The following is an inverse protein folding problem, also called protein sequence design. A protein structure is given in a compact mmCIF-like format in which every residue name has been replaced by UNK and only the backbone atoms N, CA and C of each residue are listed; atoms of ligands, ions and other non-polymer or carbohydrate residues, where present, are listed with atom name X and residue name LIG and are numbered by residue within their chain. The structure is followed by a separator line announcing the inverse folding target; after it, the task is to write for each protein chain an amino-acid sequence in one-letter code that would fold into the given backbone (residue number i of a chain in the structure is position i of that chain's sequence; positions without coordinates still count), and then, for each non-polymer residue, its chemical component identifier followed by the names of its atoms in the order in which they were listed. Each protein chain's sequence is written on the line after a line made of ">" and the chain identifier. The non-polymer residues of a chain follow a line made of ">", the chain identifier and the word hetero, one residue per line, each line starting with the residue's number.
data_IF_874639680255
#
_entry.id   IF_874639680255
#
_cell.length_a   1.000
_cell.length_b   1.000
_cell.length_c   1.000
_cell.angle_alpha   90.00
_cell.angle_beta   90.00
_cell.angle_gamma   90.00
#
_symmetry.space_group_name_H-M   'P 1'
#
loop_
_entity.id
_entity.type
_entity.pdbx_description
1 polymer ?
#
# COMPACT_ATOMS: atom_id res chain seq x y z
N UNK A 1 -35.46 -8.40 13.45
CA UNK A 1 -35.49 -7.37 12.03
C UNK A 1 -34.76 -6.13 11.93
N UNK A 2 -34.21 -5.50 13.72
CA UNK A 2 -33.60 -4.16 13.76
C UNK A 2 -31.98 -4.10 12.79
N UNK A 3 -31.35 -5.58 12.96
CA UNK A 3 -30.00 -5.77 12.55
C UNK A 3 -30.29 -5.76 11.32
N UNK A 4 -30.97 -6.21 10.56
CA UNK A 4 -30.68 -6.10 8.81
C UNK A 4 -30.85 -4.85 8.63
N UNK A 5 -31.35 -3.61 8.95
CA UNK A 5 -31.56 -2.48 8.35
C UNK A 5 -30.05 -1.73 8.47
N UNK A 6 -29.46 -1.58 9.62
CA UNK A 6 -27.98 -1.18 9.88
C UNK A 6 -27.34 -2.00 8.71
N UNK A 7 -27.23 -3.66 8.67
CA UNK A 7 -26.08 -4.17 7.83
C UNK A 7 -26.59 -4.08 6.64
N UNK A 8 -27.57 -3.44 6.01
CA UNK A 8 -27.70 -3.04 4.75
C UNK A 8 -27.30 -1.89 4.67
N UNK A 9 -27.85 -1.07 5.76
CA UNK A 9 -27.08 0.47 5.30
C UNK A 9 -25.57 0.28 5.21
N UNK A 10 -24.71 -0.34 6.10
CA UNK A 10 -23.47 -0.27 6.34
C UNK A 10 -22.76 -0.90 4.98
N UNK A 11 -23.13 -2.25 4.46
CA UNK A 11 -23.04 -2.65 3.33
C UNK A 11 -23.42 -1.66 2.14
N UNK A 12 -24.57 -0.56 1.75
CA UNK A 12 -24.15 0.04 0.85
C UNK A 12 -23.70 0.69 1.15
N UNK A 13 -22.91 1.73 2.56
CA UNK A 13 -22.07 2.70 2.78
C UNK A 13 -20.85 2.42 2.19
N UNK A 14 -19.84 1.04 2.52
CA UNK A 14 -19.15 0.11 2.37
C UNK A 14 -18.78 0.04 0.46
N UNK A 15 -20.01 -0.44 0.08
CA UNK A 15 -19.51 -0.58 -1.75
C UNK A 15 -19.74 0.84 -2.34
N UNK A 16 -20.34 1.98 -1.77
CA UNK A 16 -20.07 3.61 -2.43
C UNK A 16 -18.89 3.48 -1.68
N UNK A 17 -18.07 3.21 -1.09
CA UNK A 17 -16.71 3.83 -0.20
C UNK A 17 -15.93 3.24 -1.41
N UNK A 18 -16.22 2.01 -1.38
CA UNK A 18 -15.19 0.97 -2.76
C UNK A 18 -15.42 1.31 -4.17
N UNK A 19 -16.48 1.77 -4.08
CA UNK A 19 -16.04 2.40 -5.71
C UNK A 19 -16.30 3.56 -5.65
N UNK A 20 -16.02 4.40 -4.71
CA UNK A 20 -15.69 5.85 -5.18
C UNK A 20 -14.14 5.88 -6.33
N UNK A 21 -14.22 6.41 -7.45
CA UNK A 21 -13.89 6.62 -8.50
C UNK A 21 -11.85 6.84 -8.18
N UNK A 22 -11.94 7.93 -7.00
CA UNK A 22 -10.33 8.20 -6.71
C UNK A 22 -10.02 7.10 -5.64
N UNK A 23 -10.48 6.41 -4.87
CA UNK A 23 -10.20 5.18 -3.97
C UNK A 23 -10.08 4.48 -4.89
N UNK A 24 -10.76 3.65 -6.26
CA UNK A 24 -10.53 2.83 -7.17
C UNK A 24 -9.09 3.30 -7.52
N UNK A 25 -8.96 4.27 -8.07
CA UNK A 25 -7.61 4.76 -8.46
C UNK A 25 -6.53 4.54 -7.96
N UNK A 26 -6.44 5.22 -6.68
CA UNK A 26 -5.76 5.13 -5.92
C UNK A 26 -4.71 3.50 -5.68
N UNK A 27 -5.93 2.62 -5.02
CA UNK A 27 -5.61 1.25 -5.18
C UNK A 27 -5.10 0.36 -6.62
N UNK A 28 -5.80 0.98 -7.94
CA UNK A 28 -5.24 0.35 -9.02
C UNK A 28 -3.76 0.71 -9.34
N UNK A 29 -3.62 1.91 -8.86
CA UNK A 29 -2.18 3.00 -8.80
C UNK A 29 -1.00 2.15 -8.04
N UNK A 30 -1.45 1.59 -6.98
CA UNK A 30 -0.49 1.09 -6.01
C UNK A 30 -0.37 0.00 -6.13
N UNK A 31 -1.41 -1.02 -6.48
CA UNK A 31 -0.95 -2.38 -6.89
C UNK A 31 -0.47 -2.78 -8.02
N UNK A 32 -0.26 -1.68 -9.11
CA UNK A 32 0.37 -1.77 -10.57
C UNK A 32 1.73 -1.56 -10.19
N UNK A 33 2.36 -0.84 -8.91
CA UNK A 33 4.17 0.00 -8.93
C UNK A 33 4.72 -1.04 -8.00
N UNK A 34 3.20 -1.95 -6.93
CA UNK A 34 4.10 -3.15 -5.84
C UNK A 34 5.00 -4.11 -6.54
N UNK A 35 5.22 -4.67 -7.28
CA UNK A 35 6.08 -5.65 -7.93
C UNK A 35 7.55 -4.51 -8.15
N UNK A 36 7.83 -3.38 -8.48
CA UNK A 36 8.99 -2.68 -8.40
C UNK A 36 9.54 -2.31 -6.88
N UNK A 37 8.45 -2.32 -5.79
CA UNK A 37 8.86 -1.83 -4.17
C UNK A 37 9.50 -3.05 -4.25
N UNK A 38 8.37 -4.31 -4.28
CA UNK A 38 9.08 -5.74 -3.53
C UNK A 38 10.73 -6.19 -4.14
N UNK A 39 10.68 -5.70 -5.23
CA UNK A 39 11.97 -5.76 -6.37
C UNK A 39 13.27 -5.06 -5.57
N UNK A 40 12.78 -3.29 -5.07
CA UNK A 40 13.59 -2.83 -4.69
C UNK A 40 14.18 -3.40 -2.99
N UNK A 41 13.00 -3.60 -2.26
CA UNK A 41 12.89 -4.41 -0.75
C UNK A 41 14.17 -6.06 -0.92
N UNK A 42 13.79 -6.94 -2.21
CA UNK A 42 14.84 -7.86 -2.01
C UNK A 42 16.13 -7.66 -2.39
N UNK A 43 16.10 -6.57 -2.80
CA UNK A 43 17.63 -5.90 -3.17
C UNK A 43 18.20 -5.66 -2.02
N UNK A 44 17.92 -4.83 -1.45
CA UNK A 44 17.63 -4.06 -0.04
C UNK A 44 18.34 -5.15 0.60
N UNK A 45 17.34 -6.60 0.81
CA UNK A 45 17.77 -7.51 1.55
C UNK A 45 19.56 -8.25 1.21
N UNK A 46 19.09 -8.41 -0.08
CA UNK A 46 20.14 -8.97 -0.75
C UNK A 46 22.01 -7.92 -0.59
N UNK A 47 21.75 -6.77 -0.75
CA UNK A 47 22.73 -5.67 -0.70
C UNK A 47 23.38 -5.64 1.34
N UNK A 48 22.30 -5.63 2.19
CA UNK A 48 22.74 -5.99 3.42
C UNK A 48 23.01 -6.74 4.37
N UNK A 49 22.30 -7.46 3.81
CA UNK A 49 22.80 -9.43 4.33
C UNK A 49 23.23 -10.08 3.69
N UNK A 50 22.92 -10.61 2.44
CA UNK A 50 23.51 -11.56 1.77
C UNK A 50 24.88 -11.53 1.52
N UNK A 51 25.10 -10.37 0.88
CA UNK A 51 26.41 -9.53 0.18
C UNK A 51 27.62 -9.53 1.49
N UNK A 52 27.27 -9.13 2.22
CA UNK A 52 28.15 -8.90 3.58
C UNK A 52 28.39 -10.15 4.17
N UNK A 53 27.28 -11.13 3.91
CA UNK A 53 28.30 -12.97 4.86
C UNK A 53 29.42 -13.33 3.37
N UNK A 54 29.05 -12.80 2.25
CA UNK A 54 29.69 -13.91 1.11
C UNK A 54 31.04 -12.83 0.99
N UNK A 55 30.87 -11.36 0.47
CA UNK A 55 31.84 -10.48 0.07
C UNK A 55 32.17 -9.46 1.04
N UNK A 56 33.66 -8.97 1.02
CA UNK A 56 33.97 -7.89 2.16
C UNK A 56 35.30 -6.67 0.95
N UNK A 57 35.30 -5.83 1.77
CA UNK A 57 36.04 -4.99 0.98
C UNK A 57 35.54 -4.12 -0.19
N UNK A 58 36.37 -3.85 -1.14
CA UNK A 58 35.88 -3.02 -2.76
C UNK A 58 34.85 -4.72 -3.71
N UNK A 59 34.78 -5.61 -3.22
CA UNK A 59 34.47 -6.48 -3.51
C UNK A 59 32.52 -6.14 -3.24
N UNK A 60 32.55 -5.91 -2.26
CA UNK A 60 31.54 -5.97 -1.45
C UNK A 60 30.55 -4.86 -2.36
N UNK A 61 31.81 -3.66 -2.06
CA UNK A 61 31.20 -1.80 -2.60
C UNK A 61 30.41 -2.27 -4.22
N UNK A 62 31.18 -2.78 -4.66
CA UNK A 62 31.08 -3.37 -6.24
C UNK A 62 29.94 -4.02 -6.54
N UNK A 63 29.87 -5.37 -5.50
CA UNK A 63 28.27 -5.70 -5.82
C UNK A 63 27.08 -4.95 -5.05
N UNK A 64 27.19 -4.27 -4.19
CA UNK A 64 26.11 -3.42 -3.77
C UNK A 64 25.69 -2.29 -4.94
N UNK A 65 26.66 -2.26 -5.62
CA UNK A 65 26.43 -0.71 -6.52
C UNK A 65 25.28 -1.11 -7.73
N UNK A 66 25.70 -2.70 -7.84
CA UNK A 66 24.00 -3.16 -8.57
C UNK A 66 22.94 -2.38 -8.19
N UNK A 67 22.65 -2.92 -6.66
CA UNK A 67 21.48 -2.96 -6.08
C UNK A 67 20.93 -0.93 -5.66
N UNK A 68 22.21 -0.47 -5.81
CA UNK A 68 21.92 1.14 -5.30
C UNK A 68 21.35 1.53 -6.82
N UNK A 69 21.88 0.86 -8.14
CA UNK A 69 21.54 1.88 -8.86
C UNK A 69 20.05 0.81 -9.32
N UNK A 70 19.31 -0.11 -8.95
CA UNK A 70 18.07 -0.69 -9.09
C UNK A 70 16.82 0.10 -7.88
N UNK A 71 17.84 0.44 -6.73
CA UNK A 71 16.57 1.22 -6.00
C UNK A 71 16.78 2.77 -6.52
N UNK A 72 17.58 3.71 -7.00
CA UNK A 72 17.62 4.70 -7.54
C UNK A 72 16.64 4.67 -8.78
N UNK A 73 16.56 3.76 -9.54
CA UNK A 73 15.58 3.71 -10.49
C UNK A 73 14.47 3.19 -10.05
N UNK A 74 13.67 2.94 -8.74
CA UNK A 74 12.67 2.69 -8.57
C UNK A 74 11.95 3.02 -7.33
N UNK A 75 13.14 3.41 -5.86
CA UNK A 75 11.99 4.16 -5.16
C UNK A 75 12.78 5.06 -4.64
N UNK A 76 13.71 6.19 -5.43
CA UNK A 76 14.05 7.04 -5.51
C UNK A 76 13.04 7.94 -6.51
N UNK A 77 12.56 7.48 -7.29
CA UNK A 77 11.36 8.19 -8.43
C UNK A 77 10.06 7.46 -8.08
N UNK A 78 9.77 6.64 -6.98
CA UNK A 78 8.84 6.83 -6.50
C UNK A 78 7.15 7.56 -6.85
N UNK A 79 7.98 8.73 -5.81
CA UNK A 79 6.80 9.58 -6.33
C UNK A 79 6.08 9.95 -7.86
N UNK A 80 7.29 10.00 -8.85
CA UNK A 80 7.06 10.35 -10.14
C UNK A 80 6.07 8.88 -10.92
N UNK A 81 6.45 8.15 -10.27
CA UNK A 81 6.32 6.39 -10.90
C UNK A 81 4.42 6.74 -10.22
N UNK A 82 4.40 6.87 -9.24
CA UNK A 82 3.36 7.00 -8.55
C UNK A 82 2.29 8.24 -9.26
N UNK A 83 2.59 9.29 -9.62
CA UNK A 83 2.16 10.22 -10.53
C UNK A 83 1.51 10.13 -11.83
N UNK A 84 2.49 9.23 -12.38
CA UNK A 84 2.03 8.54 -13.86
C UNK A 84 0.84 7.45 -13.81
N UNK A 85 0.99 6.72 -12.96
CA UNK A 85 -0.31 5.43 -12.45
C UNK A 85 -1.22 5.94 -12.45
N UNK A 86 -1.60 7.51 -11.29
CA UNK A 86 -2.49 7.78 -10.87
C UNK A 86 -3.43 8.54 -11.74
N UNK A 87 -2.78 9.13 -12.67
CA UNK A 87 -2.81 10.17 -13.86
C UNK A 87 -3.90 9.09 -15.16
N UNK A 88 -3.14 7.53 -15.22
CA UNK A 88 -3.27 6.82 -16.06
C UNK A 88 -4.69 5.80 -15.57
N UNK A 89 -4.63 5.78 -14.32
CA UNK A 89 -6.25 5.20 -13.31
C UNK A 89 -7.38 6.17 -13.35
N UNK A 90 -7.04 7.22 -13.51
CA UNK A 90 -7.84 8.14 -12.81
C UNK A 90 -9.20 8.18 -14.43
N UNK A 91 -8.02 8.55 -15.68
CA UNK A 91 -8.63 8.93 -17.01
C UNK A 91 -9.00 7.60 -17.29
N UNK A 92 -8.82 6.51 -17.21
CA UNK A 92 -9.55 4.76 -17.19
C UNK A 92 -10.28 4.56 -16.61
N UNK A 93 -10.48 5.03 -15.69
CA UNK A 93 -11.70 5.01 -14.44
C UNK A 93 -12.47 5.73 -14.75
N UNK A 94 -12.59 7.17 -15.48
CA UNK A 94 -13.59 8.43 -15.86
C UNK A 94 -13.64 7.96 -17.32
N UNK A 95 -13.60 6.80 -18.10
CA UNK A 95 -13.78 6.42 -19.84
C UNK A 95 -12.57 7.94 -20.50
N UNK A 96 -11.96 8.32 -20.22
CA UNK A 96 -11.56 9.05 -20.87
C UNK A 96 -10.49 8.75 -22.71
N UNK A 97 -10.52 9.05 -23.42
CA UNK A 97 -10.05 8.30 -24.36
C UNK A 97 -8.81 8.05 -24.65
N UNK A 98 -8.02 8.89 -23.70
CA UNK A 98 -6.48 9.02 -24.07
C UNK A 98 -5.99 8.91 -22.66
N UNK A 99 -5.84 7.70 -21.85
CA UNK A 99 -5.38 7.90 -20.37
C UNK A 99 -3.85 7.97 -20.50
N UNK A 100 -2.77 7.82 -21.72
CA UNK A 100 -1.24 7.92 -21.89
C UNK A 100 -1.69 9.55 -21.76
N UNK A 101 -2.25 10.44 -22.44
CA UNK A 101 -2.00 11.77 -22.08
C UNK A 101 -1.90 12.36 -20.91
N UNK A 102 -2.94 11.69 -20.16
CA UNK A 102 -3.53 12.13 -18.83
C UNK A 102 -2.32 11.65 -17.81
N UNK A 103 -1.67 10.72 -18.06
CA UNK A 103 -0.42 10.37 -17.17
C UNK A 103 0.31 11.00 -17.46
N UNK A 104 1.14 11.29 -18.39
CA UNK A 104 2.03 12.14 -19.12
C UNK A 104 1.93 13.64 -18.42
N UNK A 105 0.90 14.10 -18.13
CA UNK A 105 0.21 15.25 -17.87
C UNK A 105 0.33 15.36 -16.93
N UNK A 106 0.00 14.52 -15.80
CA UNK A 106 0.27 14.34 -14.22
C UNK A 106 1.52 14.09 -13.72
N UNK A 107 2.56 13.34 -14.17
CA UNK A 107 3.71 14.11 -14.21
C UNK A 107 4.86 14.62 -14.81
N UNK A 108 4.02 15.71 -15.64
CA UNK A 108 4.79 16.77 -15.78
C UNK A 108 4.32 18.24 -15.38
N UNK A 109 2.96 17.86 -14.54
CA UNK A 109 2.90 18.47 -13.82
C UNK A 109 2.86 18.57 -12.13
N UNK A 110 3.44 17.95 -11.95
CA UNK A 110 4.54 17.15 -10.64
C UNK A 110 5.68 17.69 -11.21
N UNK A 111 6.65 17.43 -11.85
CA UNK A 111 7.55 18.54 -12.08
C UNK A 111 7.75 19.71 -11.95
N UNK A 112 7.04 20.56 -12.31
CA UNK A 112 6.59 22.04 -12.51
C UNK A 112 6.14 22.43 -11.46
N UNK A 113 5.90 21.59 -10.28
CA UNK A 113 5.64 21.89 -8.86
C UNK A 113 6.61 21.62 -7.61
N UNK A 114 7.53 21.20 -8.78
CA UNK A 114 8.93 20.43 -7.84
C UNK A 114 9.97 22.03 -7.77
N UNK A 115 10.82 21.99 -6.53
CA UNK A 115 11.78 22.79 -6.87
C UNK A 115 13.46 22.69 -8.32
N UNK A 116 13.30 23.66 -8.52
CA UNK A 116 14.34 23.24 -9.77
C UNK A 116 15.99 23.75 -9.43
N UNK A 117 15.99 24.07 -7.84
CA UNK A 117 17.27 23.97 -7.57
C UNK A 117 17.50 23.32 -5.75
N UNK A 118 18.53 23.13 -5.76
CA UNK A 118 18.99 21.97 -4.50
C UNK A 118 19.58 22.40 -4.05
N UNK A 119 19.82 22.60 -2.13
CA UNK A 119 21.27 23.13 -1.78
C UNK A 119 22.06 21.72 -0.97
N UNK A 120 22.95 21.79 -1.75
CA UNK A 120 23.64 20.84 -1.50
C UNK A 120 24.90 21.09 -0.42
N UNK A 121 25.64 20.20 0.81
CA UNK A 121 26.66 20.31 1.48
C UNK A 121 27.87 19.80 0.33
N UNK A 122 28.44 20.07 0.03
CA UNK A 122 29.44 19.20 -1.25
C UNK A 122 30.79 18.12 0.03
N UNK A 123 31.05 17.06 0.08
CA UNK A 123 31.90 16.38 0.51
C UNK A 123 33.40 17.15 1.21
N UNK A 124 33.44 17.69 2.37
CA UNK A 124 34.68 18.24 3.05
C UNK A 124 34.27 20.08 3.16
N UNK A 125 33.22 20.18 2.74
CA UNK A 125 33.17 21.62 2.60
C UNK A 125 32.29 21.96 4.05
N UNK A 126 31.96 23.41 4.38
CA UNK A 126 31.03 23.48 5.64
C UNK A 126 29.91 24.16 5.13
N UNK A 127 29.83 24.72 4.26
CA UNK A 127 28.75 25.49 3.26
C UNK A 127 28.20 24.80 2.42
N UNK A 128 26.70 24.91 2.72
CA UNK A 128 25.97 24.71 1.34
C UNK A 128 26.23 25.68 0.16
N UNK A 129 26.13 24.59 -0.85
CA UNK A 129 26.10 25.64 -2.53
C UNK A 129 24.77 25.05 -3.32
N UNK A 130 24.34 26.10 -4.01
CA UNK A 130 22.45 25.76 -4.53
C UNK A 130 23.29 25.48 -5.72
N UNK A 131 22.28 24.15 -6.73
CA UNK A 131 22.84 23.90 -7.82
C UNK A 131 21.44 23.61 -8.12
N UNK A 132 21.21 24.42 -9.21
CA UNK A 132 19.94 24.59 -10.46
C UNK A 132 20.07 23.18 -11.50
N UNK A 133 18.84 23.19 -11.87
CA UNK A 133 18.10 22.35 -12.90
C UNK A 133 18.73 21.11 -12.80
N UNK A 134 18.89 20.52 -11.53
CA UNK A 134 18.46 19.36 -10.71
C UNK A 134 17.08 18.85 -10.50
N UNK A 135 16.67 17.65 -10.27
CA UNK A 135 15.74 17.07 -9.86
C UNK A 135 16.28 16.14 -8.57
N UNK A 136 16.24 16.50 -7.36
CA UNK A 136 16.43 15.91 -5.89
C UNK A 136 15.95 14.46 -6.00
N UNK A 137 16.22 13.40 -5.50
CA UNK A 137 15.99 11.78 -5.00
C UNK A 137 15.20 12.14 -3.94
N UNK A 138 15.25 13.23 -3.05
CA UNK A 138 14.31 13.83 -2.01
C UNK A 138 12.86 14.43 -2.50
N UNK A 139 13.17 14.84 -3.59
CA UNK A 139 11.52 15.43 -4.20
C UNK A 139 11.14 14.40 -5.30
N UNK A 140 11.25 13.42 -5.89
CA UNK A 140 11.09 12.31 -6.61
C UNK A 140 10.75 10.86 -5.99
N UNK A 141 10.97 10.79 -5.06
CA UNK A 141 11.39 9.85 -4.05
C UNK A 141 9.74 9.22 -3.10
N UNK A 142 10.14 8.88 -2.27
CA UNK A 142 8.64 8.32 -0.73
C UNK A 142 8.30 10.17 -0.62
N UNK A 143 9.34 10.69 -0.15
CA UNK A 143 8.44 11.90 0.00
C UNK A 143 7.70 12.91 -0.43
N UNK A 144 7.72 12.91 -2.23
CA UNK A 144 7.18 13.34 -2.92
C UNK A 144 6.01 12.69 -3.32
N UNK A 145 5.98 11.39 -2.47
CA UNK A 145 4.37 10.20 -3.40
C UNK A 145 3.14 10.64 -2.63
N UNK A 146 2.63 11.67 -1.88
CA UNK A 146 1.27 12.16 -1.45
C UNK A 146 1.27 13.12 -2.20
N UNK A 147 2.31 14.11 -2.80
CA UNK A 147 1.99 15.13 -3.59
C UNK A 147 2.14 14.53 -5.09
N UNK A 148 2.41 13.53 -5.29
CA UNK A 148 2.28 13.08 -6.90
C UNK A 148 0.94 12.56 -7.23
N UNK A 149 0.75 12.19 -5.81
CA UNK A 149 -1.16 11.68 -5.57
C UNK A 149 -2.09 12.71 -5.80
N UNK A 150 -1.79 13.73 -5.12
CA UNK A 150 -2.69 14.85 -5.49
C UNK A 150 -2.50 15.75 -6.63
N UNK A 151 -1.45 16.01 -6.67
CA UNK A 151 -1.22 16.49 -8.32
C UNK A 151 -1.77 15.83 -9.22
N UNK A 152 -1.66 14.82 -9.86
CA UNK A 152 -2.12 13.58 -10.67
C UNK A 152 -3.63 13.97 -10.62
N UNK A 153 -4.10 13.88 -9.70
CA UNK A 153 -5.63 13.45 -9.40
C UNK A 153 -6.24 14.88 -9.99
N UNK A 154 -5.69 16.34 -9.26
CA UNK A 154 -6.14 18.08 -9.79
C UNK A 154 -5.67 17.68 -11.31
N UNK A 155 -4.51 17.65 -11.60
CA UNK A 155 -3.85 17.60 -13.26
C UNK A 155 -5.18 16.90 -13.96
N UNK A 156 -5.60 15.66 -13.69
CA UNK A 156 -6.50 14.70 -14.93
C UNK A 156 -8.00 15.00 -14.41
N UNK A 157 -8.55 15.49 -13.49
CA UNK A 157 -9.45 16.05 -13.59
C UNK A 157 -9.82 17.09 -14.21
N UNK A 158 -8.62 18.26 -13.89
CA UNK A 158 -8.77 19.51 -14.89
C UNK A 158 -8.32 19.14 -16.32
N UNK A 159 -7.80 18.47 -16.87
CA UNK A 159 -7.68 17.76 -18.03
C UNK A 159 -8.78 17.42 -18.81
N UNK A 160 -9.33 16.23 -17.93
CA UNK A 160 -10.64 15.92 -18.63
C UNK A 160 -11.61 17.21 -18.84
N UNK A 161 -11.95 17.98 -17.69
CA UNK A 161 -12.78 19.02 -17.87
C UNK A 161 -12.71 19.49 -19.00
N UNK A 162 -11.61 19.75 -18.77
CA UNK A 162 -11.13 21.29 -19.83
C UNK A 162 -11.33 20.77 -21.73
N UNK A 163 -10.81 18.83 -21.41
CA UNK A 163 -10.94 18.20 -23.18
C UNK A 163 -12.37 18.02 -23.54
N UNK A 164 -13.49 18.40 -22.72
CA UNK A 164 -14.72 18.41 -23.19
C UNK A 164 -15.20 19.98 -23.64
N UNK A 165 -14.22 20.48 -23.31
CA UNK A 165 -14.82 22.13 -23.75
C UNK A 165 -14.46 22.11 -24.90
N UNK A 166 -16.09 22.41 -25.66
CA UNK A 166 -15.90 22.64 -27.26
C UNK A 166 -14.72 23.68 -28.21
N UNK A 167 -14.55 25.06 -27.23
CA UNK A 167 -13.67 26.12 -27.35
C UNK A 167 -12.44 25.63 -27.43
N UNK A 168 -11.74 24.56 -26.49
CA UNK A 168 -10.34 24.22 -26.32
C UNK A 168 -10.21 23.14 -27.42
N UNK A 169 -11.03 22.53 -28.07
CA UNK A 169 -10.72 21.62 -29.07
C UNK A 169 -10.09 22.32 -30.42
N UNK A 170 -8.77 21.63 -30.90
CA UNK A 170 -8.75 21.73 -31.95
C UNK A 170 -9.00 20.67 -32.77
N UNK A 171 -9.80 21.24 -33.85
CA UNK A 171 -10.60 20.29 -34.85
C UNK A 171 -9.10 20.45 -36.49
N UNK A 172 -8.59 19.50 -36.38
CA UNK A 172 -8.19 19.84 -37.66
C UNK A 172 -8.53 19.34 -39.14
N UNK A 173 -9.77 18.81 -39.26
CA UNK A 173 -10.74 18.02 -40.42
C UNK A 173 -10.62 16.64 -40.53
N UNK A 174 -11.62 16.54 -41.72
CA UNK A 174 -11.34 14.76 -41.82
C UNK A 174 -10.52 14.04 -42.26
N UNK A 175 -9.19 14.97 -43.01
CA UNK A 175 -8.27 14.32 -43.84
C UNK A 175 -6.98 13.91 -42.97
N UNK A 176 -7.21 13.84 -41.64
CA UNK A 176 -5.76 13.93 -40.86
C UNK A 176 -6.06 12.01 -40.20
N UNK A 177 -4.77 11.61 -40.11
CA UNK A 177 -4.72 10.72 -39.23
C UNK A 177 -5.00 10.39 -38.22
N UNK A 178 -6.08 9.89 -37.41
CA UNK A 178 -6.80 9.74 -35.79
C UNK A 178 -6.36 9.97 -34.93
N UNK A 179 -4.87 9.45 -34.73
CA UNK A 179 -3.38 9.56 -33.87
C UNK A 179 -3.32 11.08 -33.66
N UNK A 180 -3.07 11.70 -35.07
CA UNK A 180 -2.81 13.55 -35.23
C UNK A 180 -3.67 14.23 -34.67
N UNK A 181 -5.23 13.95 -34.96
CA UNK A 181 -6.29 14.50 -34.76
C UNK A 181 -6.49 14.17 -33.22
N UNK A 182 -6.34 13.01 -32.83
CA UNK A 182 -6.42 12.87 -31.29
C UNK A 182 -5.40 13.65 -30.32
N UNK A 183 -4.06 13.87 -30.51
CA UNK A 183 -3.22 14.72 -30.08
C UNK A 183 -3.32 16.08 -30.41
N UNK A 184 -3.61 16.65 -31.57
CA UNK A 184 -4.19 18.42 -31.15
C UNK A 184 -5.37 18.71 -30.91
N UNK A 185 -6.61 17.73 -30.53
CA UNK A 185 -7.14 18.21 -29.87
C UNK A 185 -7.82 18.43 -28.51
N UNK A 186 -6.16 17.73 -27.91
CA UNK A 186 -6.29 17.81 -26.04
C UNK A 186 -4.95 18.83 -25.76
N UNK A 187 -4.37 19.93 -27.14
CA UNK A 187 -3.36 20.61 -26.56
C UNK A 187 -3.51 21.69 -26.40
N UNK A 188 -4.79 22.17 -26.33
CA UNK A 188 -4.93 23.94 -25.56
C UNK A 188 -5.42 23.18 -23.88
N UNK A 189 -6.15 22.07 -23.98
CA UNK A 189 -6.39 21.62 -22.51
C UNK A 189 -4.92 21.40 -21.65
N UNK A 190 -4.13 20.72 -22.71
CA UNK A 190 -2.67 20.74 -21.63
C UNK A 190 -1.64 21.62 -22.11
N UNK A 191 -1.79 22.82 -22.37
CA UNK A 191 -1.11 24.16 -22.41
C UNK A 191 -1.99 24.70 -21.42
N UNK A 192 -3.12 24.70 -21.12
CA UNK A 192 -3.78 25.76 -19.86
C UNK A 192 -3.74 24.60 -18.50
N UNK A 193 -3.60 23.41 -18.29
CA UNK A 193 -3.18 22.45 -16.94
C UNK A 193 -1.90 22.80 -16.47
N UNK A 194 -0.89 22.91 -17.26
CA UNK A 194 0.39 23.01 -17.11
C UNK A 194 0.98 24.26 -16.88
N UNK A 195 0.32 25.37 -17.77
CA UNK A 195 0.39 26.94 -17.09
C UNK A 195 -0.47 27.08 -16.12
N UNK A 196 -1.44 26.58 -15.71
CA UNK A 196 -2.05 26.82 -14.43
C UNK A 196 -1.02 26.26 -13.16
N UNK A 197 -0.76 25.24 -13.04
CA UNK A 197 0.56 24.53 -12.38
C UNK A 197 1.95 25.14 -12.58
N UNK A 198 2.22 25.79 -13.14
CA UNK A 198 3.12 26.91 -13.35
C UNK A 198 3.18 28.28 -12.95
N UNK A 199 1.55 28.86 -12.59
CA UNK A 199 1.34 29.82 -12.08
C UNK A 199 1.27 29.82 -10.39
N UNK A 200 0.45 29.15 -10.21
CA UNK A 200 0.68 27.93 -8.88
C UNK A 200 1.60 27.92 -7.68
N UNK A 201 2.63 27.18 -8.97
CA UNK A 201 4.19 27.17 -8.44
C UNK A 201 4.65 28.40 -7.58
N UNK A 202 4.68 29.36 -8.82
CA UNK A 202 4.93 30.50 -8.72
C UNK A 202 4.30 31.02 -7.45
N UNK A 203 3.40 31.40 -7.54
CA UNK A 203 2.83 31.57 -6.50
C UNK A 203 2.78 31.45 -5.10
N UNK A 204 2.86 29.92 -4.81
CA UNK A 204 3.24 29.23 -3.96
C UNK A 204 4.22 29.98 -3.11
N UNK A 205 5.38 29.75 -3.92
CA UNK A 205 6.81 29.93 -3.80
C UNK A 205 7.03 31.60 -2.86
N UNK A 206 6.11 32.28 -3.81
CA UNK A 206 6.55 33.82 -3.44
C UNK A 206 5.46 34.12 -2.54
N UNK A 207 4.86 33.46 -1.73
CA UNK A 207 3.70 33.77 -1.01
C UNK A 207 4.97 33.27 0.20
N UNK A 208 4.95 31.72 -0.03
CA UNK A 208 5.38 30.67 1.61
C UNK A 208 6.76 30.69 1.44
N UNK A 209 7.52 31.01 0.31
CA UNK A 209 9.18 30.50 0.12
C UNK A 209 9.06 28.97 0.46
N UNK A 210 7.92 28.34 0.42
CA UNK A 210 7.68 26.83 0.05
C UNK A 210 7.74 26.28 -1.17
N UNK A 211 8.15 24.91 -1.60
CA UNK A 211 7.43 24.25 -2.64
C UNK A 211 5.94 23.64 -2.76
N UNK A 212 4.89 22.98 -3.83
CA UNK A 212 4.28 22.23 -3.14
C UNK A 212 3.98 20.85 -2.53
N UNK A 213 5.56 20.36 -3.04
CA UNK A 213 5.94 19.09 -1.98
C UNK A 213 6.11 19.06 -0.64
N UNK A 214 7.16 20.36 -0.33
CA UNK A 214 6.93 20.61 1.15
C UNK A 214 5.63 21.28 2.13
N UNK A 215 4.63 21.32 1.07
CA UNK A 215 3.76 22.22 1.66
C UNK A 215 2.81 20.55 2.15
N UNK A 216 2.76 19.83 1.24
CA UNK A 216 1.89 19.03 1.14
C UNK A 216 2.34 18.07 2.03
N UNK A 217 3.79 18.00 2.23
CA UNK A 217 4.31 17.08 3.45
C UNK A 217 4.08 17.41 4.63
N UNK A 218 4.31 18.85 4.95
CA UNK A 218 3.84 19.10 6.40
C UNK A 218 2.16 19.03 6.92
N UNK A 219 1.60 19.77 5.71
CA UNK A 219 0.26 20.38 6.30
C UNK A 219 -0.58 18.49 6.00
N UNK A 220 -0.15 17.97 5.10
CA UNK A 220 -1.38 17.07 4.74
C UNK A 220 -0.47 15.28 5.09
N UNK A 221 0.59 15.25 4.49
CA UNK A 221 1.18 13.81 4.70
C UNK A 221 1.46 13.36 6.17
N UNK A 222 2.17 13.97 6.99
CA UNK A 222 2.29 14.21 8.18
C UNK A 222 1.77 13.39 8.95
N UNK A 223 0.18 14.63 9.39
CA UNK A 223 -0.50 14.90 10.17
C UNK A 223 -1.72 13.58 9.68
N UNK A 224 -1.98 13.31 8.25
CA UNK A 224 -2.38 11.98 8.17
C UNK A 224 -1.96 10.45 8.22
N UNK A 225 -0.35 10.68 8.22
CA UNK A 225 0.17 9.23 8.05
C UNK A 225 0.15 9.40 9.80
N UNK A 226 0.45 10.63 10.46
CA UNK A 226 0.28 10.08 12.09
C UNK A 226 -0.99 9.80 12.58
N UNK A 227 -1.73 9.98 12.04
CA UNK A 227 -2.99 9.22 12.65
C UNK A 227 -3.36 7.61 11.90
N UNK A 228 -2.95 7.53 10.80
CA UNK A 228 -3.37 6.30 9.91
C UNK A 228 -2.70 5.24 10.27
N UNK A 229 -1.62 5.72 10.85
CA UNK A 229 -0.05 4.92 10.97
C UNK A 229 0.08 4.49 12.56
N UNK A 230 -0.67 5.30 13.16
CA UNK A 230 -0.59 5.02 14.92
C UNK A 230 -1.35 3.98 14.87
N UNK A 231 -0.87 3.40 16.25
CA UNK A 231 -0.91 1.96 16.61
C UNK A 231 -2.90 1.65 16.36
N UNK A 232 -3.27 2.82 17.04
CA UNK A 232 -4.82 2.99 16.98
C UNK A 232 -5.49 2.72 15.59
N UNK A 233 -5.07 3.90 15.22
CA UNK A 233 -5.82 3.97 13.86
C UNK A 233 -5.58 2.86 12.76
N UNK A 234 -4.10 1.68 12.78
CA UNK A 234 -4.30 0.82 12.12
C UNK A 234 -5.14 -0.44 12.52
N UNK A 235 -5.33 -0.02 13.56
CA UNK A 235 -6.24 -1.66 14.29
C UNK A 235 -7.69 -1.09 14.23
N UNK A 236 -8.05 0.24 14.00
CA UNK A 236 -9.28 1.06 13.42
C UNK A 236 -9.85 -0.23 12.64
N UNK A 237 -9.10 0.79 11.65
CA UNK A 237 -8.90 0.72 10.38
C UNK A 237 -8.95 -0.03 9.57
N UNK A 238 -7.75 -1.66 10.06
CA UNK A 238 -8.22 -3.00 9.41
C UNK A 238 -8.57 -4.22 10.50
N UNK A 239 -9.21 -3.58 11.39
CA UNK A 239 -10.69 -3.96 11.72
C UNK A 239 -12.19 -3.48 11.56
N UNK A 240 -12.02 -2.55 10.62
CA UNK A 240 -13.11 -2.35 10.14
C UNK A 240 -13.30 -2.92 8.73
N UNK A 241 -12.41 -3.30 7.64
CA UNK A 241 -11.62 -3.98 6.74
C UNK A 241 -12.14 -5.39 6.96
N UNK A 242 -11.62 -6.05 8.20
CA UNK A 242 -11.91 -6.98 8.34
C UNK A 242 -13.68 -7.66 8.95
N UNK A 243 -14.17 -6.50 9.04
CA UNK A 243 -15.26 -6.57 9.83
C UNK A 243 -16.36 -6.40 8.18
N UNK A 244 -15.89 -6.11 7.26
CA UNK A 244 -16.56 -6.00 5.51
C UNK A 244 -16.67 -7.17 5.12
N UNK A 245 -15.68 -8.62 5.17
CA UNK A 245 -15.47 -9.76 4.93
C UNK A 245 -17.19 -10.59 5.35
N UNK A 246 -17.67 -9.69 6.87
CA UNK A 246 -18.78 -10.50 7.73
C UNK A 246 -20.24 -10.50 7.08
N UNK A 247 -20.04 -9.05 5.81
CA UNK A 247 -20.95 -8.88 5.08
C UNK A 247 -20.62 -9.20 3.23
N UNK A 248 -19.58 -10.09 3.34
CA UNK A 248 -19.62 -10.92 1.97
C UNK A 248 -18.84 -9.25 0.94
N UNK A 249 -18.15 -8.23 1.39
CA UNK A 249 -17.53 -7.35 1.33
C UNK A 249 -15.60 -7.08 1.41
N UNK A 250 -15.46 -7.28 0.66
CA UNK A 250 -13.63 -7.85 0.36
C UNK A 250 -13.14 -6.47 1.47
N UNK A 251 -11.91 -6.99 1.98
CA UNK A 251 -11.41 -5.75 3.17
C UNK A 251 -10.46 -5.03 2.32
N UNK A 252 -10.22 -5.39 1.27
CA UNK A 252 -9.44 -4.33 -0.04
C UNK A 252 -10.31 -2.86 0.07
N UNK A 253 -11.47 -2.97 -0.41
CA UNK A 253 -12.41 -1.68 -0.28
C UNK A 253 -12.15 -0.15 0.93
N UNK A 254 -11.72 -0.66 1.89
CA UNK A 254 -10.94 -0.09 3.26
C UNK A 254 -9.42 -0.07 3.08
N UNK A 255 -8.99 -1.30 3.52
CA UNK A 255 -7.46 -1.51 3.26
C UNK A 255 -6.73 -1.06 2.58
N UNK A 256 -6.96 -1.24 1.34
CA UNK A 256 -6.36 -1.15 0.19
C UNK A 256 -6.81 0.23 -0.43
N UNK A 257 -7.91 0.93 -0.47
CA UNK A 257 -7.85 2.42 -0.52
C UNK A 257 -7.57 3.45 0.63
N UNK A 258 -6.85 2.87 1.76
CA UNK A 258 -6.71 4.46 2.72
C UNK A 258 -5.55 3.61 3.44
N UNK A 259 -5.83 2.51 4.05
CA UNK A 259 -4.40 2.00 4.79
C UNK A 259 -2.90 1.64 4.24
N UNK A 260 -3.20 0.86 3.38
CA UNK A 260 -2.00 0.61 2.68
C UNK A 260 -1.49 1.22 1.91
N UNK A 261 -1.35 2.30 1.16
CA UNK A 261 -0.94 3.55 0.60
C UNK A 261 0.08 4.30 1.68
N UNK A 262 -0.70 4.34 3.15
CA UNK A 262 -0.10 4.90 4.09
C UNK A 262 1.20 4.22 4.48
N UNK A 263 0.53 2.55 4.82
CA UNK A 263 1.59 1.91 4.90
C UNK A 263 2.77 1.33 4.05
N UNK A 264 2.45 1.32 3.22
CA UNK A 264 3.68 1.50 1.73
C UNK A 264 4.50 2.57 1.82
N UNK A 265 4.03 4.04 1.77
CA UNK A 265 4.94 4.92 2.40
C UNK A 265 6.09 4.89 3.50
N UNK A 266 5.96 4.06 4.78
CA UNK A 266 6.33 3.64 5.69
C UNK A 266 7.31 2.69 5.56
N UNK A 267 7.30 1.36 5.02
CA UNK A 267 8.07 0.80 4.66
C UNK A 267 9.12 1.00 3.57
N UNK A 268 8.51 2.19 2.59
CA UNK A 268 9.38 2.77 1.39
C UNK A 268 10.49 3.26 1.99
N UNK A 269 10.50 4.27 3.31
CA UNK A 269 10.66 4.93 3.86
C UNK A 269 11.95 4.29 4.47
N UNK A 270 11.34 3.22 5.34
CA UNK A 270 12.08 1.90 5.80
C UNK A 270 13.30 1.38 5.03
N UNK A 271 12.88 0.98 4.09
CA UNK A 271 13.77 0.53 2.81
C UNK A 271 15.09 1.56 2.61
N UNK A 272 14.52 2.79 2.52
CA UNK A 272 15.50 3.83 1.93
C UNK A 272 16.59 4.38 3.08
N UNK A 273 15.78 4.72 4.74
CA UNK A 273 16.95 3.78 5.73
C UNK A 273 17.73 3.00 6.17
N UNK A 274 17.35 2.10 5.70
CA UNK A 274 18.09 0.91 5.68
C UNK A 274 19.10 0.94 4.64
N UNK A 275 18.99 1.15 3.57
CA UNK A 275 20.02 1.34 2.21
C UNK A 275 20.91 2.57 2.26
N UNK A 276 20.53 3.71 3.31
CA UNK A 276 21.43 4.91 3.80
C UNK A 276 22.40 4.07 5.01
N UNK A 277 22.46 3.12 5.83
CA UNK A 277 22.89 3.01 6.86
C UNK A 277 22.06 3.48 8.08
N UNK A 278 20.96 4.43 8.00
CA UNK A 278 20.27 5.49 8.47
C UNK A 278 19.44 4.31 9.83
N UNK A 279 18.62 4.80 10.74
CA UNK A 279 17.55 3.92 11.86
C UNK A 279 16.98 3.87 11.17
N UNK A 280 15.75 2.61 11.55
CA UNK A 280 14.68 2.53 10.76
C UNK A 280 13.43 3.18 11.44
N UNK A 281 12.97 4.14 10.70
CA UNK A 281 11.85 5.17 11.33
C UNK A 281 10.60 5.08 11.53
N UNK A 282 10.53 3.46 11.27
CA UNK A 282 8.49 3.22 10.95
C UNK A 282 8.56 1.68 11.70
N UNK A 283 7.95 1.52 12.73
CA UNK A 283 7.18 0.20 12.89
C UNK A 283 6.39 -0.27 12.56
N UNK A 284 5.23 0.62 12.42
CA UNK A 284 4.14 0.71 11.56
C UNK A 284 4.37 0.41 10.01
N UNK A 285 4.33 -0.77 9.42
CA UNK A 285 4.68 -0.40 7.80
C UNK A 285 3.74 -1.60 6.93
N UNK A 286 3.75 -1.67 6.16
CA UNK A 286 3.11 -2.46 5.05
C UNK A 286 3.35 -3.75 5.41
N UNK A 287 4.89 -3.88 5.56
CA UNK A 287 5.55 -5.51 6.01
C UNK A 287 5.17 -6.36 6.81
N UNK A 288 5.02 -5.51 8.28
CA UNK A 288 5.01 -5.82 9.65
C UNK A 288 3.20 -6.50 9.28
N UNK A 289 2.10 -5.32 8.91
CA UNK A 289 0.76 -5.87 9.15
C UNK A 289 0.46 -6.78 8.25
N UNK A 290 1.58 -7.28 7.03
CA UNK A 290 1.12 -8.17 5.83
C UNK A 290 1.93 -9.80 6.52
N UNK A 291 2.88 -9.13 7.47
CA UNK A 291 3.72 -10.58 8.13
C UNK A 291 2.72 -10.98 9.51
N UNK A 292 2.63 -10.01 10.26
CA UNK A 292 1.58 -10.65 11.73
C UNK A 292 0.27 -10.50 11.86
N UNK A 293 -0.20 -10.10 10.93
CA UNK A 293 -1.79 -9.42 11.11
C UNK A 293 -2.35 -10.70 9.87
N UNK A 294 -1.71 -10.84 9.20
CA UNK A 294 -2.50 -11.66 7.75
C UNK A 294 -1.94 -13.04 7.27
N UNK A 295 -1.68 -13.76 8.58
CA UNK A 295 -1.19 -15.38 8.20
C UNK A 295 -2.22 -16.24 8.13
N UNK A 296 -2.04 -16.48 6.97
CA UNK A 296 -3.49 -17.07 5.80
C UNK A 296 -4.30 -16.38 5.63
N UNK A 297 -4.10 -15.23 4.70
CA UNK A 297 -5.07 -13.94 4.92
C UNK A 297 -6.52 -13.35 5.76
N UNK A 298 -7.19 -12.62 5.45
CA UNK A 298 -8.06 -12.02 6.12
C UNK A 298 -8.36 -12.44 7.79
N UNK A 299 -8.11 -12.00 8.31
CA UNK A 299 -8.90 -12.51 9.96
C UNK A 299 -7.72 -13.41 10.28
N UNK A 300 -6.51 -13.75 9.77
CA UNK A 300 -5.20 -14.77 10.16
C UNK A 300 -5.99 -16.18 10.35
N UNK A 301 -6.49 -16.35 8.98
CA UNK A 301 -7.77 -17.86 9.05
C UNK A 301 -6.83 -18.85 8.79
N UNK A 302 -5.32 -18.83 8.45
CA UNK A 302 -4.71 -20.61 9.09
C UNK A 302 -4.24 -20.60 10.48
N UNK A 303 -4.58 -19.79 11.24
CA UNK A 303 -4.61 -20.28 12.51
C UNK A 303 -6.45 -20.66 12.68
N UNK A 304 -7.09 -20.04 12.20
CA UNK A 304 -8.87 -21.26 11.90
C UNK A 304 -8.83 -22.45 11.09
N UNK A 305 -7.65 -22.36 10.47
CA UNK A 305 -7.65 -24.04 9.88
C UNK A 305 -7.18 -24.72 10.86
N UNK A 306 -5.62 -24.60 11.24
CA UNK A 306 -5.07 -25.20 12.30
C UNK A 306 -5.90 -25.54 13.95
N UNK A 307 -6.91 -24.92 13.78
CA UNK A 307 -7.74 -25.07 15.03
C UNK A 307 -9.12 -25.81 14.85
N UNK A 308 -9.48 -26.05 13.56
CA UNK A 308 -10.48 -26.94 12.65
C UNK A 308 -10.09 -27.98 12.78
N UNK A 309 -8.39 -28.40 12.24
CA UNK A 309 -8.19 -29.82 12.36
C UNK A 309 -8.15 -30.28 13.94
N UNK A 310 -7.67 -29.49 14.75
CA UNK A 310 -7.72 -29.85 16.73
C UNK A 310 -9.14 -30.46 17.17
N UNK A 311 -10.03 -29.43 16.78
CA UNK A 311 -10.75 -29.71 17.80
C UNK A 311 -12.31 -29.38 16.81
N UNK A 312 -12.34 -29.41 15.46
CA UNK A 312 -13.78 -29.40 14.56
C UNK A 312 -14.30 -30.89 14.66
N UNK A 313 -15.67 -31.32 14.40
CA UNK A 313 -16.09 -32.22 14.69
C UNK A 313 -16.74 -32.54 13.62
N UNK A 314 -16.87 -31.77 12.93
CA UNK A 314 -17.85 -31.44 11.56
C UNK A 314 -17.34 -32.03 10.12
N UNK A 315 -17.73 -32.58 9.27
CA UNK A 315 -16.86 -33.20 8.61
C UNK A 315 -16.51 -32.43 7.24
N UNK A 316 -18.00 -31.15 7.15
CA UNK A 316 -18.23 -30.44 6.29
C UNK A 316 -16.78 -29.17 6.52
N UNK A 317 -16.46 -28.46 7.66
CA UNK A 317 -15.46 -27.85 8.39
C UNK A 317 -14.43 -28.33 7.80
N UNK A 318 -14.18 -29.38 8.47
CA UNK A 318 -12.68 -30.58 8.14
C UNK A 318 -12.47 -30.73 6.79
N UNK A 319 -13.27 -30.47 5.44
CA UNK A 319 -13.08 -30.94 4.31
C UNK A 319 -12.47 -29.84 3.56
N UNK A 320 -13.28 -28.26 4.25
CA UNK A 320 -12.95 -26.89 3.36
C UNK A 320 -11.73 -26.41 4.45
N UNK A 321 -11.47 -26.80 5.23
CA UNK A 321 -10.17 -27.20 6.04
C UNK A 321 -8.89 -27.36 5.38
N UNK A 322 -9.15 -28.82 4.67
CA UNK A 322 -7.94 -29.56 3.96
C UNK A 322 -7.55 -28.94 2.38
N UNK A 323 -8.84 -28.38 1.80
CA UNK A 323 -8.95 -27.74 1.16
C UNK A 323 -8.07 -26.86 0.72
N UNK A 324 -8.47 -25.86 1.67
CA UNK A 324 -8.14 -24.41 2.27
C UNK A 324 -6.43 -24.07 2.66
N UNK A 325 -6.01 -25.62 3.05
CA UNK A 325 -4.72 -25.32 4.23
C UNK A 325 -3.36 -24.84 2.98
N UNK A 326 -3.46 -25.22 1.52
CA UNK A 326 -2.05 -25.42 0.55
C UNK A 326 -2.38 -23.99 0.53
N UNK A 327 -3.39 -23.56 -0.32
CA UNK A 327 -3.52 -21.53 -0.16
C UNK A 327 -3.53 -20.96 0.72
N UNK A 328 -3.97 -21.47 2.37
CA UNK A 328 -3.38 -20.44 3.16
C UNK A 328 -2.15 -20.16 3.46
N UNK A 329 -1.25 -21.30 3.22
CA UNK A 329 0.16 -20.92 3.36
C UNK A 329 0.73 -19.90 2.99
N UNK A 330 -0.11 -19.37 1.46
CA UNK A 330 0.84 -18.91 0.81
C UNK A 330 -0.20 -17.57 1.03
N UNK A 331 -1.38 -17.38 2.05
CA UNK A 331 -2.03 -16.37 2.81
C UNK A 331 -3.48 -16.13 1.71
N UNK A 332 -3.68 -16.82 1.05
CA UNK A 332 -4.50 -17.22 0.59
C UNK A 332 -5.86 -18.09 0.83
N UNK A 333 -7.15 -16.75 1.17
CA UNK A 333 -7.86 -17.41 2.09
C UNK A 333 -9.11 -17.55 0.89
N UNK A 334 -9.68 -17.07 -0.16
CA UNK A 334 -10.89 -17.21 -0.40
C UNK A 334 -11.44 -17.85 -0.30
N UNK A 335 -11.31 -19.43 -0.29
CA UNK A 335 -11.17 -20.86 0.02
C UNK A 335 -11.99 -20.92 1.34
N UNK A 336 -11.11 -20.08 2.17
CA UNK A 336 -11.99 -20.07 3.74
C UNK A 336 -13.09 -19.25 3.47
N UNK A 337 -12.82 -18.22 2.85
CA UNK A 337 -14.04 -17.18 3.39
C UNK A 337 -15.39 -17.90 3.13
N UNK A 338 -15.82 -17.87 1.56
CA UNK A 338 -16.24 -18.58 1.23
C UNK A 338 -17.03 -20.20 1.38
N UNK A 339 -16.21 -21.45 1.93
CA UNK A 339 -16.07 -22.26 2.07
C UNK A 339 -16.88 -22.78 3.69
N UNK A 340 -15.59 -21.80 4.41
CA UNK A 340 -16.06 -22.02 6.09
C UNK A 340 -17.07 -20.85 6.15
N UNK A 341 -17.90 -20.54 6.10
CA UNK A 341 -18.81 -19.47 5.72
C UNK A 341 -18.33 -18.52 6.78
N UNK A 342 -17.70 -17.69 6.35
CA UNK A 342 -17.13 -16.80 7.05
C UNK A 342 -18.41 -15.71 7.51
N UNK A 343 -18.97 -15.27 5.60
CA UNK A 343 -19.85 -14.39 5.36
C UNK A 343 -21.14 -14.91 6.01
N UNK A 344 -21.82 -13.53 6.95
CA UNK A 344 -22.59 -13.92 8.32
C UNK A 344 -22.67 -14.93 9.11
N UNK A 345 -21.98 -15.24 8.85
CA UNK A 345 -21.43 -16.08 10.22
C UNK A 345 -20.63 -15.16 11.46
N UNK A 346 -21.99 -15.16 12.61
CA UNK A 346 -21.19 -14.14 13.67
C UNK A 346 -20.71 -14.76 14.94
N UNK A 347 -20.48 -16.51 15.40
CA UNK A 347 -19.74 -17.03 15.60
C UNK A 347 -18.53 -16.94 15.20
N UNK A 348 -17.77 -16.68 14.42
CA UNK A 348 -16.67 -16.59 13.70
C UNK A 348 -16.51 -15.39 13.77
N UNK A 349 -16.91 -14.06 13.92
CA UNK A 349 -16.64 -12.60 13.72
C UNK A 349 -15.34 -12.38 14.71
N UNK A 350 -16.04 -12.45 15.63
CA UNK A 350 -14.90 -12.28 16.87
C UNK A 350 -13.16 -12.19 16.91
N UNK A 351 -13.05 -13.82 16.55
CA UNK A 351 -11.80 -14.19 16.41
C UNK A 351 -11.13 -13.62 15.41
N UNK A 352 -12.17 -13.87 14.20
CA UNK A 352 -11.72 -13.33 12.77
C UNK A 352 -11.33 -11.67 12.91
N UNK A 353 -11.77 -10.90 13.58
CA UNK A 353 -11.59 -9.70 13.75
C UNK A 353 -9.94 -9.32 14.69
N UNK A 354 -10.27 -9.98 15.85
CA UNK A 354 -9.15 -10.28 16.81
C UNK A 354 -8.06 -11.12 17.26
N UNK A 355 -7.95 -11.21 16.22
CA UNK A 355 -6.78 -12.46 15.64
C UNK A 355 -5.77 -11.60 14.75
N UNK A 356 -5.89 -11.30 13.93
CA UNK A 356 -5.19 -9.65 13.39
C UNK A 356 -4.59 -8.96 14.34
N UNK A 357 -5.55 -8.53 15.40
CA UNK A 357 -5.26 -7.32 15.84
C UNK A 357 -4.39 -7.72 17.27
N UNK A 358 -4.42 -8.96 17.62
CA UNK A 358 -3.25 -9.44 18.67
C UNK A 358 -2.00 -9.42 17.62
N UNK A 359 -1.93 -10.20 16.27
CA UNK A 359 -0.83 -9.89 15.82
C UNK A 359 -0.54 -8.43 15.57
N UNK A 360 -0.96 -7.23 15.16
CA UNK A 360 -0.71 -6.56 15.52
C UNK A 360 0.01 -5.61 16.70
N UNK A 361 -0.54 -6.05 17.80
CA UNK A 361 -0.15 -5.47 19.35
C UNK A 361 1.03 -6.21 19.57
N UNK A 362 1.04 -7.16 19.77
CA UNK A 362 2.46 -8.29 19.82
C UNK A 362 3.57 -7.87 19.30
N UNK A 363 3.21 -8.27 17.89
CA UNK A 363 4.64 -7.27 16.77
C UNK A 363 5.00 -6.21 16.85
N UNK A 364 4.22 -5.28 17.42
CA UNK A 364 4.45 -3.62 17.48
C UNK A 364 5.17 -3.64 18.86
N UNK A 365 4.73 -4.52 20.32
CA UNK A 365 4.86 -4.21 21.37
C UNK A 365 6.98 -4.73 21.90
N UNK A 366 6.82 -6.38 20.50
CA UNK A 366 7.96 -6.69 20.36
C UNK A 366 9.34 -6.04 19.51
N UNK A 367 8.77 -4.96 18.94
CA UNK A 367 9.61 -4.03 17.85
C UNK A 367 9.94 -3.25 19.37
N UNK A 368 8.99 -1.96 19.54
CA UNK A 368 8.91 -1.17 20.57
C UNK A 368 10.24 -1.33 21.80
N UNK A 369 10.23 -2.71 22.36
CA UNK A 369 11.09 -3.19 23.45
C UNK A 369 12.02 -3.50 22.55
N UNK A 370 12.78 -3.70 21.55
CA UNK A 370 13.73 -4.40 20.70
C UNK A 370 13.82 -5.91 21.19
N UNK A 371 12.90 -6.57 21.49
CA UNK A 371 13.35 -7.68 21.46
C UNK A 371 12.95 -8.63 19.94
N UNK A 372 12.65 -7.95 18.71
CA UNK A 372 12.87 -8.28 17.85
C UNK A 372 13.22 -7.30 16.78
N UNK A 373 13.78 -7.34 15.34
CA UNK A 373 14.14 -5.72 14.49
C UNK A 373 12.92 -5.75 13.71
N UNK A 374 12.62 -4.23 13.74
CA UNK A 374 11.52 -3.83 12.99
C UNK A 374 11.47 -4.37 11.31
N UNK A 375 10.89 -4.98 10.79
CA UNK A 375 10.44 -5.30 9.12
C UNK A 375 10.59 -4.07 8.84
N UNK A 376 11.72 -4.31 7.25
CA UNK A 376 12.19 -2.98 6.46
C UNK A 376 12.45 -3.37 5.25
N UNK A 377 11.86 -5.02 4.98
CA UNK A 377 11.92 -5.43 4.06
C UNK A 377 10.60 -5.51 3.36
N UNK A 378 10.31 -5.14 2.20
CA UNK A 378 8.93 -5.20 1.37
C UNK A 378 9.27 -6.72 1.00
N UNK A 379 8.30 -7.69 1.38
CA UNK A 379 8.28 -9.12 0.73
C UNK A 379 6.87 -9.28 0.15
N UNK A 380 6.56 -10.38 -0.69
CA UNK A 380 5.39 -10.38 -1.73
C UNK A 380 4.50 -11.18 -0.48
N UNK A 381 2.93 -10.46 -0.60
CA UNK A 381 2.28 -11.01 0.71
C UNK A 381 2.11 -12.35 0.32
N UNK A 382 2.20 -13.09 -0.43
CA UNK A 382 1.94 -14.45 -0.50
C UNK A 382 3.26 -15.61 -0.23
N UNK A 383 3.98 -14.61 0.40
CA UNK A 383 5.03 -15.34 1.11
C UNK A 383 4.58 -16.11 2.38
N UNK A 384 5.17 -17.51 2.37
CA UNK A 384 4.86 -18.11 2.98
C UNK A 384 4.94 -18.26 4.87
N UNK A 385 3.66 -18.23 5.87
CA UNK A 385 4.10 -17.50 7.53
C UNK A 385 5.18 -18.54 7.76
N UNK A 386 5.82 -17.81 8.35
CA UNK A 386 7.62 -17.48 9.11
C UNK A 386 8.91 -17.56 8.61
N UNK A 387 8.61 -17.72 7.38
CA UNK A 387 9.17 -17.30 6.35
C UNK A 387 9.24 -15.82 5.73
N UNK A 388 8.19 -15.50 5.45
CA UNK A 388 7.95 -13.73 6.01
C UNK A 388 8.63 -13.20 6.83
N UNK A 389 8.09 -13.89 7.95
CA UNK A 389 8.39 -13.21 9.36
C UNK A 389 10.46 -12.44 9.13
N UNK A 390 11.08 -13.55 8.78
CA UNK A 390 12.82 -14.01 8.64
C UNK A 390 13.04 -12.90 7.61
N UNK A 391 12.30 -12.39 6.07
CA UNK A 391 12.43 -12.26 5.84
C UNK A 391 12.49 -10.63 5.76
N UNK A 392 11.24 -10.19 6.02
CA UNK A 392 11.35 -9.10 6.74
C UNK A 392 11.53 -8.74 7.47
N UNK A 393 12.04 -8.56 8.41
CA UNK A 393 13.46 -8.39 9.40
C UNK A 393 14.87 -8.71 9.26
N UNK A 394 15.07 -8.70 7.76
CA UNK A 394 16.68 -9.37 7.43
C UNK A 394 17.18 -10.80 7.93
N UNK A 395 16.38 -11.77 8.22
CA UNK A 395 17.17 -12.89 9.39
C UNK A 395 16.83 -13.02 10.92
N UNK A 396 16.26 -11.80 11.16
CA UNK A 396 15.69 -11.87 12.66
C UNK A 396 15.43 -13.14 13.30
N UNK A 397 15.27 -14.26 13.76
CA UNK A 397 15.06 -15.27 14.37
C UNK A 397 13.67 -15.02 14.93
N UNK A 398 13.61 -14.17 16.11
CA UNK A 398 13.26 -13.59 16.92
C UNK A 398 12.11 -13.08 16.63
N UNK A 399 11.64 -12.60 15.33
CA UNK A 399 10.76 -11.86 14.89
C UNK A 399 9.87 -13.91 14.04
N UNK A 400 10.28 -14.33 14.26
CA UNK A 400 9.93 -15.72 13.47
C UNK A 400 9.25 -16.34 14.83
N UNK A 401 10.09 -16.38 15.83
CA UNK A 401 9.51 -16.69 17.14
C UNK A 401 8.28 -15.97 17.68
N UNK A 402 8.00 -14.45 17.61
CA UNK A 402 7.39 -13.62 18.15
C UNK A 402 6.14 -13.90 16.93
N UNK A 403 5.88 -14.46 15.63
CA UNK A 403 5.04 -14.76 14.72
C UNK A 403 4.36 -16.24 15.13
N UNK A 404 5.70 -17.51 15.49
CA UNK A 404 4.89 -18.55 16.36
C UNK A 404 4.04 -17.86 17.22
N UNK A 405 4.05 -17.20 18.14
CA UNK A 405 3.83 -17.01 19.54
C UNK A 405 2.15 -16.25 18.86
N UNK A 406 1.99 -15.44 18.38
CA UNK A 406 1.25 -14.84 17.69
C UNK A 406 0.10 -15.64 16.94
N UNK A 407 0.58 -16.67 16.07
CA UNK A 407 0.15 -17.97 15.68
C UNK A 407 -0.68 -18.89 16.44
N UNK A 408 0.37 -18.79 17.55
CA UNK A 408 -0.59 -20.50 18.96
C UNK A 408 -1.35 -19.41 19.49
N UNK A 409 -1.47 -18.47 19.73
CA UNK A 409 -2.66 -17.70 20.69
C UNK A 409 -3.63 -17.59 19.55
N UNK A 410 -3.50 -16.97 18.04
CA UNK A 410 -4.41 -17.28 17.43
C UNK A 410 -5.54 -18.55 17.38
N UNK A 411 -5.10 -19.64 17.09
CA UNK A 411 -5.36 -21.24 17.33
C UNK A 411 -6.08 -21.27 18.42
N UNK A 412 -5.53 -20.92 19.33
CA UNK A 412 -6.21 -21.02 20.91
C UNK A 412 -7.09 -20.06 20.92
N UNK A 413 -7.20 -19.16 20.35
CA UNK A 413 -8.67 -18.26 19.80
C UNK A 413 -9.47 -18.49 19.36
N UNK A 414 -9.45 -19.12 18.12
CA UNK A 414 -9.83 -19.82 17.29
C UNK A 414 -11.04 -20.79 17.98
N UNK A 415 -10.16 -21.75 18.75
CA UNK A 415 -10.75 -23.09 19.02
C UNK A 415 -12.22 -23.31 19.96
N UNK A 416 -12.67 -22.07 20.49
CA UNK A 416 -14.04 -21.98 21.29
C UNK A 416 -14.73 -21.30 20.87
N UNK A 417 -14.39 -20.64 19.44
CA UNK A 417 -15.59 -20.84 18.50
C UNK A 417 -15.69 -21.17 17.42
N UNK A 418 -14.91 -22.07 16.90
CA UNK A 418 -15.31 -23.51 16.51
C UNK A 418 -15.71 -24.26 16.73
N UNK A 419 -16.05 -24.75 18.21
CA UNK A 419 -16.71 -25.71 19.03
C UNK A 419 -18.49 -24.75 19.19
N UNK A 420 -18.54 -23.46 19.14
CA UNK A 420 -19.86 -22.72 18.78
C UNK A 420 -20.33 -23.25 17.67
N UNK A 421 -19.49 -22.99 16.24
CA UNK A 421 -19.49 -23.13 15.11
C UNK A 421 -20.23 -24.36 15.10
N UNK A 422 -19.58 -25.28 15.11
CA UNK A 422 -19.95 -26.78 14.93
C UNK A 422 -21.62 -27.44 15.05
N UNK A 423 -21.69 -26.99 16.40
CA UNK A 423 -23.11 -26.91 16.97
C UNK A 423 -24.33 -25.99 16.30
N UNK A 424 -23.42 -24.86 15.91
CA UNK A 424 -25.09 -24.00 15.23
C UNK A 424 -25.41 -25.01 13.69
N UNK A 425 -24.15 -25.67 13.28
CA UNK A 425 -24.16 -26.19 11.69
C UNK A 425 -25.12 -27.36 11.61
N UNK A 426 -24.72 -27.66 13.13
CA UNK A 426 -25.53 -29.13 13.24
C UNK A 426 -26.96 -29.02 13.51
N UNK A 427 -26.96 -27.91 14.15
CA UNK A 427 -28.65 -27.55 14.32
C UNK A 427 -29.34 -27.25 13.04
N UNK A 428 -28.77 -26.69 11.99
CA UNK A 428 -29.19 -26.09 11.06
C UNK A 428 -29.53 -27.58 9.40
N UNK A 429 -28.44 -28.63 10.21
CA UNK A 429 -28.67 -29.95 9.13
C UNK A 429 -29.94 -30.94 10.06
N UNK A 430 -30.09 -30.49 11.10
CA UNK A 430 -31.23 -31.54 11.64
C UNK A 430 -32.69 -30.42 11.82
N UNK A 431 -33.16 -29.57 11.16
CA UNK A 431 -34.18 -29.00 10.76
C UNK A 431 -34.05 -28.97 9.44
#
# INVERSE_FOLDING_TARGET
>A
MKNSKFMDQFATFAGKLGNQIHLKTLRDAFVTVMPLYILAGLIVLLNNTVFKWIFQGDTLTRFQYWGITIANGTLSISGMIIAVMVGYFLAKNRDFENPLAASMLSLVSLIVMMPNTVSVVPDGAKDAVNISGVLSFNNTGTGAMFAGVIVAIIATELFIELSNVKALQMNLGENIPPAVSRSFSVLLPVMTVISLFGVVSALLFNITGMNLISIITIFIQEPTRHIGTSLIGVIIIYSLGNMLWLFGIHQAVIYSAILEPLLLINITENITAANNGQAIPHIINLSQIQTFALMGGSGSTLCLLIATFLVSRNAVSKNVAKLSFGPGIFNINEPVLFGYPIVYNISLAIPFITVPVLGILISYLATVTGFMSPAFIQVPWTTPVFLNAWLATAGDVRAVLVQFIIFALGVLLYIPFIKVNDKVVEQEMKG
#
